data_IF_645131600218
#
_entry.id   IF_645131600218
#
_cell.length_a   1.000
_cell.length_b   1.000
_cell.length_c   1.000
_cell.angle_alpha   90.00
_cell.angle_beta   90.00
_cell.angle_gamma   90.00
#
_symmetry.space_group_name_H-M   'P 1'
#
loop_
_entity.id
_entity.type
_entity.pdbx_description
1 polymer ?
#
# COMPACT_ATOMS: atom_id res chain seq x y z
N UNK A 1 -9.84 21.70 12.37
CA UNK A 1 -10.16 21.44 10.83
C UNK A 1 -11.28 20.55 11.14
N UNK A 2 -12.51 20.39 10.04
CA UNK A 2 -13.56 19.64 9.17
C UNK A 2 -12.64 18.92 7.91
N UNK A 3 -12.33 18.03 8.31
CA UNK A 3 -11.68 17.19 7.11
C UNK A 3 -12.36 16.03 6.24
N UNK A 4 -12.24 15.83 5.01
CA UNK A 4 -13.25 14.62 4.52
C UNK A 4 -12.58 13.71 3.52
N UNK A 5 -12.41 12.69 4.17
CA UNK A 5 -11.18 11.53 3.19
C UNK A 5 -11.97 10.90 2.29
N UNK A 6 -12.16 10.63 1.38
CA UNK A 6 -12.52 9.77 0.24
C UNK A 6 -11.90 9.13 -1.10
N UNK A 7 -12.75 7.81 -0.77
CA UNK A 7 -12.16 6.83 -1.10
C UNK A 7 -11.11 5.50 0.32
N UNK A 8 -10.74 4.53 0.30
CA UNK A 8 -10.16 3.73 0.89
C UNK A 8 -9.60 2.60 0.24
N UNK A 9 -8.62 2.06 0.67
CA UNK A 9 -7.70 0.80 0.18
C UNK A 9 -6.50 0.32 1.56
N UNK A 10 -7.17 -0.88 1.41
CA UNK A 10 -6.30 -1.59 2.51
C UNK A 10 -6.14 -0.61 4.04
N UNK A 11 -7.03 -0.11 4.85
CA UNK A 11 -7.61 0.47 5.69
C UNK A 11 -6.35 1.86 5.97
N UNK A 12 -5.84 2.31 5.06
CA UNK A 12 -4.78 3.84 5.05
C UNK A 12 -6.03 4.77 5.64
N UNK A 13 -7.20 4.80 4.85
CA UNK A 13 -8.04 6.35 5.42
C UNK A 13 -8.79 6.36 6.43
N UNK A 14 -9.06 4.86 7.06
CA UNK A 14 -9.68 4.64 8.06
C UNK A 14 -8.64 4.91 9.52
N UNK A 15 -7.08 4.20 8.95
CA UNK A 15 -5.86 4.34 10.55
C UNK A 15 -5.89 5.87 10.29
N UNK A 16 -5.50 6.54 9.54
CA UNK A 16 -5.48 8.01 8.91
C UNK A 16 -6.35 8.65 9.44
N UNK A 17 -7.74 8.35 9.33
CA UNK A 17 -8.86 9.06 10.21
C UNK A 17 -9.11 9.21 11.81
N UNK A 18 -8.46 7.48 12.78
CA UNK A 18 -8.41 7.67 13.60
C UNK A 18 -7.32 8.79 14.40
N UNK A 19 -6.05 8.81 13.54
CA UNK A 19 -5.09 9.68 14.32
C UNK A 19 -5.33 11.15 14.20
N UNK A 20 -5.73 11.49 13.29
CA UNK A 20 -6.75 12.86 12.96
C UNK A 20 -7.35 13.29 13.68
N UNK A 21 -8.39 12.62 14.55
CA UNK A 21 -9.77 12.40 15.40
C UNK A 21 -9.21 12.91 16.74
N UNK A 22 -7.80 11.86 16.96
CA UNK A 22 -7.69 11.93 18.42
C UNK A 22 -6.51 13.17 18.49
N UNK A 23 -5.90 13.48 16.90
CA UNK A 23 -5.48 15.07 17.29
C UNK A 23 -6.55 16.15 17.58
N UNK A 24 -8.21 16.05 17.16
CA UNK A 24 -9.25 16.70 17.70
C UNK A 24 -9.61 17.51 16.59
N UNK A 25 -9.21 16.57 15.19
CA UNK A 25 -9.96 17.41 14.26
C UNK A 25 -11.25 16.42 13.68
N UNK A 26 -12.42 17.39 12.90
CA UNK A 26 -13.97 16.13 12.55
C UNK A 26 -13.38 15.65 11.37
N UNK A 27 -13.09 14.28 11.45
CA UNK A 27 -12.98 13.91 10.22
C UNK A 27 -13.71 12.39 9.69
N UNK A 28 -14.45 13.02 8.70
CA UNK A 28 -15.59 12.22 7.61
C UNK A 28 -14.80 11.57 6.77
N UNK A 29 -15.27 10.19 6.41
CA UNK A 29 -14.68 9.12 5.32
C UNK A 29 -15.86 8.79 4.97
N UNK A 30 -15.72 9.27 3.75
CA UNK A 30 -16.75 8.63 2.34
C UNK A 30 -16.20 7.75 1.34
N UNK A 31 -16.40 5.99 1.28
CA UNK A 31 -15.95 5.22 0.67
C UNK A 31 -16.48 4.28 0.68
N UNK A 32 -16.25 3.10 -0.35
CA UNK A 32 -17.33 1.91 -0.87
C UNK A 32 -16.34 0.86 0.27
N UNK A 33 -16.12 0.92 1.17
CA UNK A 33 -15.80 0.15 1.68
C UNK A 33 -14.60 -0.93 1.72
N UNK A 34 -13.80 -0.76 0.82
CA UNK A 34 -12.99 -1.75 -0.19
C UNK A 34 -13.43 -3.22 0.12
N UNK A 35 -13.57 -4.11 -0.38
CA UNK A 35 -14.15 -5.34 -1.48
C UNK A 35 -13.57 -6.79 -0.24
N UNK A 36 -12.55 -6.45 0.31
CA UNK A 36 -11.75 -7.60 1.11
C UNK A 36 -11.90 -7.24 2.45
N UNK A 37 -11.62 -5.81 2.93
CA UNK A 37 -12.09 -5.92 4.66
C UNK A 37 -13.64 -5.11 4.86
N UNK A 38 -14.53 -4.57 3.79
CA UNK A 38 -15.93 -3.99 4.60
C UNK A 38 -15.74 -2.59 5.50
N UNK A 39 -14.58 -2.22 5.40
CA UNK A 39 -13.99 -1.12 6.31
C UNK A 39 -15.32 0.04 6.87
N UNK A 40 -14.64 0.37 8.37
CA UNK A 40 -16.25 1.28 8.74
C UNK A 40 -15.83 2.89 8.00
N UNK A 41 -17.28 3.22 7.51
CA UNK A 41 -17.24 4.63 7.28
C UNK A 41 -18.07 5.50 7.40
N UNK A 42 -18.55 6.49 7.35
CA UNK A 42 -19.31 7.25 7.74
C UNK A 42 -20.47 7.61 6.59
N UNK A 43 -20.04 7.42 5.11
CA UNK A 43 -20.76 7.36 4.00
C UNK A 43 -20.55 6.32 3.03
N UNK A 44 -21.67 5.51 3.18
CA UNK A 44 -21.25 4.22 2.16
C UNK A 44 -21.13 4.79 0.75
N UNK A 45 -20.50 4.45 -0.26
CA UNK A 45 -20.67 4.79 -1.62
C UNK A 45 -20.95 3.30 -2.52
N UNK A 46 -20.77 2.24 -1.61
CA UNK A 46 -20.84 0.46 -1.95
C UNK A 46 -22.05 0.69 -3.22
N UNK A 47 -21.65 0.06 -4.03
CA UNK A 47 -22.83 -0.17 -5.46
C UNK A 47 -23.54 -1.13 -4.94
N UNK A 48 -25.20 -0.82 -4.85
CA UNK A 48 -26.15 -2.55 -4.93
C UNK A 48 -26.39 -3.09 -6.23
N UNK A 49 -25.29 -3.65 -6.53
CA UNK A 49 -25.33 -4.37 -7.66
C UNK A 49 -26.87 -5.06 -8.36
N UNK A 50 -27.33 -4.96 -7.26
CA UNK A 50 -28.77 -5.64 -7.65
C UNK A 50 -29.76 -4.42 -8.51
N UNK A 51 -29.05 -3.44 -8.43
CA UNK A 51 -29.85 -2.46 -9.43
C UNK A 51 -28.91 -2.10 -10.93
N UNK A 52 -28.16 -2.91 -11.25
CA UNK A 52 -27.50 -2.82 -12.23
C UNK A 52 -26.71 -1.35 -12.58
N UNK A 53 -27.38 -1.17 -13.69
CA UNK A 53 -26.64 0.33 -14.45
C UNK A 53 -27.61 1.67 -13.44
N UNK A 54 -28.38 1.43 -12.37
CA UNK A 54 -29.05 2.11 -11.60
C UNK A 54 -27.99 2.50 -9.98
N UNK A 55 -27.30 1.66 -9.79
CA UNK A 55 -26.92 1.33 -9.04
C UNK A 55 -25.68 2.58 -8.66
N UNK A 56 -25.17 3.20 -10.12
CA UNK A 56 -24.82 5.00 -9.76
C UNK A 56 -25.60 6.25 -9.40
N UNK A 57 -27.08 5.77 -9.64
CA UNK A 57 -27.67 6.75 -8.90
C UNK A 57 -27.72 6.70 -7.44
N UNK A 58 -27.36 5.59 -7.01
CA UNK A 58 -27.45 5.25 -5.77
C UNK A 58 -26.38 5.79 -4.82
N UNK A 59 -25.05 6.02 -6.00
CA UNK A 59 -24.07 6.35 -5.40
C UNK A 59 -23.74 8.10 -5.12
N UNK A 60 -24.79 8.65 -6.01
CA UNK A 60 -25.16 9.67 -6.33
C UNK A 60 -25.75 10.17 -4.66
N UNK A 61 -26.88 9.27 -4.66
CA UNK A 61 -27.68 9.68 -3.89
C UNK A 61 -27.40 9.90 -2.54
N UNK A 62 -26.56 8.88 -1.81
CA UNK A 62 -25.17 8.90 -0.80
C UNK A 62 -24.96 9.95 -0.55
N UNK A 63 -24.34 10.39 -1.52
CA UNK A 63 -23.28 11.70 -1.79
C UNK A 63 -24.46 13.04 -1.33
N UNK A 64 -25.29 13.27 -2.24
CA UNK A 64 -25.91 14.64 -1.93
C UNK A 64 -26.95 14.90 -0.71
N UNK A 65 -27.30 13.12 -0.17
CA UNK A 65 -28.09 13.34 1.48
C UNK A 65 -27.22 13.52 2.30
N UNK A 66 -25.87 13.59 2.03
CA UNK A 66 -24.71 13.80 2.81
C UNK A 66 -24.46 15.19 2.58
N UNK A 67 -24.20 15.80 1.67
CA UNK A 67 -23.99 17.74 1.86
C UNK A 67 -23.13 18.74 2.90
N UNK A 68 -23.70 18.37 3.84
CA UNK A 68 -23.42 18.75 5.05
C UNK A 68 -22.33 18.44 5.48
N UNK A 69 -22.04 17.02 5.22
CA UNK A 69 -20.20 16.15 5.68
C UNK A 69 -19.67 16.71 4.73
N UNK A 70 -19.96 16.54 3.40
CA UNK A 70 -19.17 16.58 2.31
C UNK A 70 -18.74 18.31 1.46
N UNK A 71 -19.06 18.90 1.96
CA UNK A 71 -18.86 20.07 1.75
C UNK A 71 -18.64 21.68 2.86
N UNK A 72 -17.85 22.48 2.51
CA UNK A 72 -17.55 23.23 3.65
C UNK A 72 -16.27 22.63 4.54
N UNK A 73 -15.80 21.83 4.05
CA UNK A 73 -13.89 21.07 4.81
C UNK A 73 -13.28 22.20 4.44
N UNK A 74 -12.87 21.42 5.54
CA UNK A 74 -11.19 22.52 5.24
C UNK A 74 -9.85 21.84 4.42
N UNK A 75 -10.28 20.43 4.35
CA UNK A 75 -9.02 19.63 3.58
C UNK A 75 -10.49 18.84 3.15
N UNK A 76 -9.97 18.24 1.83
CA UNK A 76 -10.39 17.27 1.19
C UNK A 76 -9.03 16.54 0.65
N UNK A 77 -9.37 14.86 0.80
CA UNK A 77 -8.03 13.75 1.00
C UNK A 77 -8.40 13.08 -0.35
N UNK A 78 -8.63 12.72 -1.64
CA UNK A 78 -9.12 11.82 -2.53
C UNK A 78 -7.88 10.79 -2.44
N UNK A 79 -8.14 9.74 -2.53
CA UNK A 79 -7.29 8.48 -2.42
C UNK A 79 -6.58 8.10 -3.42
N UNK A 80 -6.85 8.17 -4.56
CA UNK A 80 -6.37 8.69 -6.29
C UNK A 80 -7.62 9.83 -7.06
N UNK A 81 -7.32 9.35 -7.88
CA UNK A 81 -8.17 10.53 -9.60
C UNK A 81 -9.22 9.69 -9.64
N UNK A 82 -9.40 8.59 -9.49
CA UNK A 82 -10.66 7.55 -9.21
C UNK A 82 -10.62 7.56 -7.60
N UNK A 83 -11.89 8.46 -6.84
CA UNK A 83 -12.02 8.21 -5.60
C UNK A 83 -13.34 7.55 -5.43
N UNK A 84 -14.78 7.81 -5.65
CA UNK A 84 -15.92 7.60 -5.88
C UNK A 84 -16.18 5.79 -6.62
N UNK A 85 -16.90 5.19 -6.38
CA UNK A 85 -17.22 4.15 -7.56
C UNK A 85 -17.71 4.14 -8.81
N UNK A 86 -17.21 5.40 -9.48
CA UNK A 86 -18.20 5.93 -10.60
C UNK A 86 -17.04 5.75 -11.85
N UNK A 87 -17.62 6.01 -12.86
CA UNK A 87 -17.03 5.97 -14.36
C UNK A 87 -15.69 7.77 -14.13
N UNK A 88 -14.89 7.15 -14.77
CA UNK A 88 -13.70 8.41 -15.03
C UNK A 88 -14.54 9.75 -15.10
N UNK A 89 -15.78 10.21 -15.65
CA UNK A 89 -16.38 11.35 -16.25
C UNK A 89 -16.69 11.80 -14.83
N UNK A 90 -17.48 10.79 -14.54
CA UNK A 90 -18.26 11.46 -12.98
C UNK A 90 -17.25 11.38 -11.73
N UNK A 91 -16.04 10.88 -11.47
CA UNK A 91 -15.49 11.10 -11.00
C UNK A 91 -14.33 12.43 -11.46
N UNK A 92 -14.54 12.95 -12.65
CA UNK A 92 -14.33 14.53 -13.17
C UNK A 92 -15.07 15.22 -12.80
N UNK A 93 -16.24 15.11 -12.72
CA UNK A 93 -17.48 16.03 -12.17
C UNK A 93 -17.76 16.31 -10.49
N UNK A 94 -17.63 15.10 -9.53
CA UNK A 94 -17.05 15.23 -8.96
C UNK A 94 -15.93 15.47 -7.94
N UNK A 95 -14.92 15.54 -8.74
CA UNK A 95 -13.86 16.65 -8.86
C UNK A 95 -14.17 17.81 -8.33
N UNK A 96 -14.14 18.72 -9.58
CA UNK A 96 -14.92 20.03 -9.61
C UNK A 96 -15.98 20.57 -8.64
N UNK A 97 -17.13 19.29 -8.67
CA UNK A 97 -17.97 20.04 -7.11
C UNK A 97 -17.12 20.02 -5.97
N UNK A 98 -16.27 19.33 -5.57
CA UNK A 98 -15.45 18.72 -4.43
C UNK A 98 -15.33 20.07 -4.29
N UNK A 99 -14.43 20.38 -5.06
CA UNK A 99 -12.74 21.85 -5.42
C UNK A 99 -13.67 22.57 -5.64
N UNK A 100 -14.78 23.50 -6.11
CA UNK A 100 -15.66 24.06 -5.87
C UNK A 100 -16.53 24.52 -3.76
N UNK A 101 -16.76 23.08 -3.29
CA UNK A 101 -17.69 23.60 -2.21
C UNK A 101 -16.35 23.38 -1.03
N UNK A 102 -14.96 23.14 -1.31
CA UNK A 102 -14.30 22.73 0.07
C UNK A 102 -13.12 23.62 -0.25
N UNK A 103 -11.93 24.14 0.86
CA UNK A 103 -11.09 25.06 0.54
C UNK A 103 -9.89 23.98 0.05
N UNK A 104 -9.39 23.42 -0.04
CA UNK A 104 -8.00 22.53 -0.30
C UNK A 104 -8.16 21.39 -0.55
N UNK A 105 -7.91 20.84 -1.47
CA UNK A 105 -8.32 19.13 -2.26
C UNK A 105 -6.86 18.72 -2.01
N UNK A 106 -6.20 17.58 -1.67
CA UNK A 106 -5.22 17.24 -1.65
C UNK A 106 -5.44 15.83 -2.66
N UNK A 107 -4.41 15.36 -3.69
CA UNK A 107 -4.37 14.28 -4.07
C UNK A 107 -3.58 13.29 -3.88
N UNK A 108 -4.17 12.15 -3.36
CA UNK A 108 -3.56 10.64 -2.90
C UNK A 108 -3.03 10.17 -4.48
N UNK A 109 -1.42 10.08 -4.06
CA UNK A 109 -0.93 8.83 -5.29
C UNK A 109 -0.94 7.78 -4.08
N UNK A 110 -1.83 6.66 -4.11
CA UNK A 110 -1.83 5.33 -3.43
C UNK A 110 -2.14 4.80 -3.89
N UNK A 111 -2.08 4.55 -5.63
CA UNK A 111 -2.52 3.57 -6.26
C UNK A 111 -2.12 4.12 -7.93
N UNK A 112 -2.42 3.02 -8.62
CA UNK A 112 -2.49 3.11 -10.19
C UNK A 112 -3.22 4.15 -10.93
N UNK A 113 -2.22 4.55 -12.01
CA UNK A 113 -2.76 5.80 -12.48
C UNK A 113 -2.07 5.76 -13.50
N UNK A 114 -2.64 6.66 -14.66
CA UNK A 114 -1.80 6.73 -15.76
C UNK A 114 -0.54 7.12 -15.90
N UNK A 115 -0.44 8.29 -14.88
CA UNK A 115 1.22 8.74 -14.84
C UNK A 115 2.40 7.94 -14.51
N UNK A 116 1.77 7.33 -13.52
CA UNK A 116 2.54 6.56 -13.22
C UNK A 116 2.96 5.13 -13.92
N UNK A 117 1.97 4.89 -14.62
CA UNK A 117 2.63 3.65 -15.62
C UNK A 117 3.03 4.40 -16.47
N UNK A 118 3.35 5.90 -16.89
CA UNK A 118 4.00 6.42 -17.99
C UNK A 118 5.53 6.54 -17.50
N UNK A 119 5.47 6.79 -16.41
CA UNK A 119 6.69 7.14 -15.54
C UNK A 119 7.51 5.43 -15.45
N UNK A 120 6.74 4.28 -15.00
CA UNK A 120 7.37 3.31 -15.19
C UNK A 120 7.74 2.58 -16.29
N UNK A 121 7.00 3.10 -17.72
CA UNK A 121 7.66 2.70 -19.38
C UNK A 121 8.69 3.75 -19.71
N UNK A 122 8.63 4.31 -18.71
CA UNK A 122 10.32 5.75 -18.48
C UNK A 122 11.15 4.79 -17.76
N UNK A 123 11.00 3.98 -17.53
CA UNK A 123 11.92 3.43 -16.29
C UNK A 123 12.30 3.92 -15.20
N UNK A 124 10.96 4.38 -14.36
CA UNK A 124 11.60 5.11 -12.76
C UNK A 124 10.30 4.65 -12.53
N UNK A 125 10.10 4.18 -11.28
CA UNK A 125 11.22 3.36 -10.84
C UNK A 125 12.19 2.11 -12.11
N UNK A 126 13.53 2.16 -11.77
CA UNK A 126 14.35 0.99 -12.55
C UNK A 126 13.20 -0.85 -12.61
N UNK A 127 12.43 -0.88 -11.90
CA UNK A 127 11.76 -1.94 -12.00
C UNK A 127 10.41 -1.88 -10.62
N UNK A 128 9.07 -2.39 -11.51
CA UNK A 128 7.72 -2.03 -11.02
C UNK A 128 7.19 -3.62 -11.40
N UNK A 129 6.01 -3.86 -10.97
CA UNK A 129 5.06 -4.67 -11.18
C UNK A 129 4.23 -5.15 -12.62
N UNK A 130 4.58 -3.34 -13.00
CA UNK A 130 4.18 -3.48 -14.75
C UNK A 130 5.54 -3.36 -15.88
N UNK A 131 6.59 -2.91 -15.21
CA UNK A 131 8.02 -2.72 -16.10
C UNK A 131 9.23 -3.24 -15.10
N UNK A 132 9.86 -3.34 -16.75
CA UNK A 132 11.39 -4.07 -16.05
C UNK A 132 12.43 -3.70 -17.17
N UNK A 133 13.09 -2.81 -16.52
CA UNK A 133 14.60 -2.18 -17.84
C UNK A 133 13.74 -1.70 -18.95
N UNK A 134 12.12 -0.39 -18.76
CA UNK A 134 11.57 0.18 -19.61
C UNK A 134 10.87 -1.34 -20.70
N UNK A 135 10.77 -2.84 -20.38
CA UNK A 135 10.19 -4.07 -20.85
C UNK A 135 9.03 -4.19 -19.81
N UNK A 136 7.63 -3.72 -20.60
CA UNK A 136 6.62 -4.71 -20.17
C UNK A 136 6.60 -5.46 -19.23
N UNK A 137 6.57 -6.13 -17.79
CA UNK A 137 5.85 -7.27 -17.14
C UNK A 137 5.13 -7.84 -16.92
N UNK A 138 4.89 -9.54 -17.76
CA UNK A 138 3.27 -9.77 -17.41
C UNK A 138 2.23 -9.59 -18.27
N UNK A 139 2.56 -9.36 -19.48
CA UNK A 139 1.87 -8.67 -20.31
C UNK A 139 0.58 -8.55 -20.66
N UNK A 140 0.14 -10.32 -20.68
CA UNK A 140 -1.37 -10.45 -20.47
C UNK A 140 -2.42 -9.94 -19.65
N UNK A 141 -1.58 -9.82 -18.30
CA UNK A 141 -2.69 -9.30 -17.48
C UNK A 141 -2.73 -8.28 -17.08
N UNK A 142 -0.98 -7.65 -16.93
CA UNK A 142 -0.99 -5.53 -17.02
C UNK A 142 -1.46 -5.35 -18.18
N UNK A 143 -2.04 -5.95 -19.52
CA UNK A 143 -2.42 -5.21 -20.38
C UNK A 143 -4.06 -4.70 -20.46
N UNK A 144 -4.72 -5.50 -19.72
CA UNK A 144 -5.85 -5.10 -18.99
C UNK A 144 -6.05 -3.78 -18.71
N UNK A 145 -5.09 -4.30 -17.00
CA UNK A 145 -4.79 -3.22 -16.04
C UNK A 145 -4.58 -1.71 -16.40
N UNK A 146 -3.34 -1.59 -17.41
CA UNK A 146 -2.91 -0.58 -17.86
C UNK A 146 -4.13 0.45 -19.13
N UNK A 147 -4.81 -0.56 -19.71
CA UNK A 147 -5.28 -0.16 -20.84
C UNK A 147 -6.62 0.59 -19.66
N UNK A 148 -7.24 -0.04 -19.13
CA UNK A 148 -8.52 0.42 -18.21
C UNK A 148 -8.04 1.90 -17.65
N UNK A 149 -6.75 2.18 -17.39
CA UNK A 149 -5.93 3.65 -16.64
C UNK A 149 -6.01 4.55 -17.96
N UNK A 150 -5.75 3.82 -18.67
CA UNK A 150 -5.17 5.44 -20.00
C UNK A 150 -6.08 5.44 -20.84
N UNK A 151 -8.12 4.65 -20.66
CA UNK A 151 -8.87 5.41 -21.02
C UNK A 151 -9.00 6.68 -21.46
N UNK A 152 -9.44 7.56 -22.54
CA UNK A 152 -9.27 9.16 -22.93
C UNK A 152 -10.24 9.97 -21.30
N UNK A 153 -11.26 9.19 -21.05
CA UNK A 153 -12.02 9.76 -19.63
C UNK A 153 -11.42 9.50 -18.30
N UNK A 154 -10.28 8.43 -18.10
CA UNK A 154 -9.36 8.61 -17.01
C UNK A 154 -8.24 9.21 -17.38
N UNK A 155 -7.48 9.06 -18.08
CA UNK A 155 -6.52 10.72 -18.35
C UNK A 155 -7.34 11.77 -18.42
N UNK A 156 -8.17 12.22 -18.78
CA UNK A 156 -8.34 13.72 -18.43
C UNK A 156 -9.57 13.11 -17.16
N UNK A 157 -9.57 12.69 -16.34
CA UNK A 157 -10.01 12.72 -14.89
C UNK A 157 -8.69 12.52 -13.88
N UNK A 158 -7.95 12.08 -14.58
CA UNK A 158 -6.65 12.31 -13.70
C UNK A 158 -5.51 13.26 -13.65
N UNK A 159 -5.76 13.83 -15.34
CA UNK A 159 -5.18 14.93 -15.82
C UNK A 159 -6.08 16.30 -14.92
N UNK A 160 -7.07 16.61 -14.73
CA UNK A 160 -8.15 17.38 -14.08
C UNK A 160 -7.42 17.48 -12.07
N UNK A 161 -7.41 15.85 -11.95
CA UNK A 161 -7.17 15.30 -10.52
C UNK A 161 -6.22 15.96 -9.83
N UNK A 162 -4.92 16.19 -11.13
CA UNK A 162 -3.34 16.08 -10.60
C UNK A 162 -3.03 17.40 -10.56
N UNK A 163 -3.52 18.01 -11.95
CA UNK A 163 -3.56 19.38 -12.25
C UNK A 163 -3.93 20.79 -11.03
N UNK A 164 -4.98 20.11 -10.27
CA UNK A 164 -5.76 21.15 -9.63
C UNK A 164 -5.83 20.75 -8.07
N UNK A 165 -5.42 19.94 -8.27
CA UNK A 165 -5.14 19.77 -6.80
C UNK A 165 -4.13 20.54 -5.61
N UNK A 166 -4.65 20.70 -4.76
CA UNK A 166 -3.53 21.67 -4.04
C UNK A 166 -2.31 21.37 -3.32
N UNK A 167 -2.61 19.98 -2.89
CA UNK A 167 -1.14 19.32 -3.05
C UNK A 167 -1.00 17.52 -3.49
N UNK A 168 -0.06 16.92 -3.32
CA UNK A 168 -0.35 15.68 -3.91
C UNK A 168 1.07 15.11 -2.61
N UNK A 169 0.11 13.91 -2.19
CA UNK A 169 0.93 12.92 -1.35
C UNK A 169 0.92 11.81 -1.91
N UNK A 170 2.61 11.40 -1.60
CA UNK A 170 2.85 9.88 -1.78
C UNK A 170 3.04 9.02 -0.72
N UNK A 171 2.30 7.76 -0.61
CA UNK A 171 2.88 7.00 0.55
C UNK A 171 3.74 5.79 0.59
N UNK A 172 4.40 5.67 -0.72
CA UNK A 172 5.31 4.95 -1.35
C UNK A 172 6.26 5.37 -1.94
N UNK A 173 7.84 4.98 -1.81
CA UNK A 173 8.73 5.61 -2.52
C UNK A 173 8.68 5.47 -3.56
N UNK A 174 8.69 4.29 -4.11
CA UNK A 174 8.36 4.49 -5.82
C UNK A 174 7.44 5.00 -6.80
N UNK A 175 6.55 5.61 -5.44
CA UNK A 175 5.35 6.35 -5.86
C UNK A 175 5.54 8.25 -5.97
N UNK A 176 6.22 8.31 -4.89
CA UNK A 176 6.86 9.56 -4.84
C UNK A 176 8.08 9.91 -6.29
N UNK A 177 8.70 8.54 -6.04
CA UNK A 177 9.95 8.68 -7.37
C UNK A 177 9.41 8.97 -8.83
N UNK A 178 7.88 8.35 -9.24
CA UNK A 178 7.34 8.27 -10.53
C UNK A 178 7.07 9.97 -10.21
N UNK A 179 6.10 10.29 -9.10
CA UNK A 179 5.95 11.57 -9.29
C UNK A 179 6.53 13.14 -8.88
N UNK A 180 8.19 12.58 -8.36
CA UNK A 180 8.75 13.94 -8.06
C UNK A 180 9.64 14.87 -9.48
N UNK A 181 8.77 14.92 -10.04
CA UNK A 181 9.20 15.45 -11.66
C UNK A 181 8.89 17.29 -11.26
N UNK A 182 9.44 18.00 -12.32
CA UNK A 182 9.40 19.31 -12.21
C UNK A 182 7.92 19.93 -12.29
N UNK A 183 7.23 19.30 -13.01
CA UNK A 183 5.62 19.26 -12.86
C UNK A 183 4.87 19.36 -11.74
N UNK A 184 5.14 18.75 -10.46
CA UNK A 184 4.66 17.96 -9.35
C UNK A 184 5.45 18.63 -7.86
N UNK A 185 6.63 18.38 -8.52
CA UNK A 185 7.76 18.58 -7.02
C UNK A 185 7.36 19.42 -5.96
N UNK A 186 7.07 20.74 -6.93
CA UNK A 186 6.73 21.96 -5.72
C UNK A 186 5.57 21.74 -4.70
N UNK A 187 4.71 20.44 -5.08
CA UNK A 187 3.35 20.35 -4.38
C UNK A 187 3.44 18.61 -3.86
N UNK A 188 4.11 18.33 -3.97
CA UNK A 188 4.68 16.67 -3.86
C UNK A 188 4.93 16.59 -2.25
N UNK A 189 4.45 16.13 -1.53
CA UNK A 189 4.80 15.29 -0.31
C UNK A 189 5.35 13.86 -0.02
N UNK A 190 6.00 13.64 0.84
CA UNK A 190 5.95 11.42 1.18
C UNK A 190 5.61 12.04 2.55
N UNK A 191 4.22 10.84 2.60
CA UNK A 191 3.87 11.00 3.94
C UNK A 191 3.81 9.18 3.62
N UNK A 192 4.32 8.47 4.84
CA UNK A 192 4.20 7.48 5.01
C UNK A 192 2.93 6.44 5.39
N UNK A 193 2.64 5.31 5.03
CA UNK A 193 1.71 4.54 5.46
C UNK A 193 1.48 4.63 6.64
N UNK A 194 -0.33 5.45 7.18
CA UNK A 194 -0.34 4.70 8.67
C UNK A 194 -0.70 3.29 9.06
N UNK A 195 -0.29 3.18 10.13
CA UNK A 195 -0.38 1.69 11.04
C UNK A 195 -0.65 1.53 12.39
N UNK A 196 -1.71 1.28 12.55
CA UNK A 196 -2.33 0.84 13.82
C UNK A 196 -1.38 -0.31 14.65
N UNK A 197 -0.27 0.12 15.50
CA UNK A 197 0.70 -0.90 15.93
C UNK A 197 -0.25 -1.52 16.98
N UNK A 198 -0.02 -2.53 16.83
CA UNK A 198 -0.47 -3.46 18.13
C UNK A 198 -0.20 -3.34 19.64
N UNK A 199 -0.85 -3.42 20.67
CA UNK A 199 0.19 -3.12 21.83
C UNK A 199 1.08 -3.96 22.39
N UNK A 200 2.46 -3.43 23.13
CA UNK A 200 3.66 -3.99 23.22
C UNK A 200 3.51 -5.56 23.45
N UNK A 201 2.49 -5.59 24.18
CA UNK A 201 2.75 -7.07 24.71
C UNK A 201 2.10 -8.29 23.75
N UNK A 202 1.44 -7.74 22.13
CA UNK A 202 1.48 -8.36 21.02
C UNK A 202 2.97 -8.64 20.00
N UNK A 203 3.59 -7.71 19.79
CA UNK A 203 4.88 -7.43 19.18
C UNK A 203 5.75 -8.77 19.91
N UNK A 204 6.22 -10.16 19.39
CA UNK A 204 7.19 -10.50 19.87
C UNK A 204 8.63 -10.60 18.83
N UNK A 205 9.85 -10.39 19.78
CA UNK A 205 10.87 -11.11 18.72
C UNK A 205 10.52 -12.74 18.16
N UNK A 206 11.04 -12.55 16.76
CA UNK A 206 10.84 -13.90 15.81
C UNK A 206 12.40 -14.62 15.75
N UNK A 207 12.04 -16.15 14.94
CA UNK A 207 13.59 -16.45 14.70
C UNK A 207 14.35 -17.39 15.96
N UNK A 208 13.44 -17.42 16.91
CA UNK A 208 13.74 -17.83 18.45
C UNK A 208 13.68 -19.66 18.02
N UNK A 209 12.49 -20.21 17.69
CA UNK A 209 12.79 -21.78 17.51
C UNK A 209 13.71 -22.09 16.51
N UNK A 210 13.60 -23.51 16.66
CA UNK A 210 14.61 -24.59 16.02
C UNK A 210 14.73 -24.40 14.31
N UNK A 211 13.25 -24.47 14.04
CA UNK A 211 12.56 -24.27 13.07
C UNK A 211 12.15 -22.66 12.60
N UNK A 212 12.30 -22.71 10.99
CA UNK A 212 11.76 -20.98 10.62
C UNK A 212 10.86 -21.31 10.69
N UNK A 213 9.38 -20.34 10.67
CA UNK A 213 8.01 -20.85 9.87
C UNK A 213 7.88 -19.43 8.96
N UNK A 214 8.00 -19.64 7.72
CA UNK A 214 7.74 -19.18 6.86
C UNK A 214 6.31 -19.19 6.23
N UNK A 215 5.61 -17.59 6.13
CA UNK A 215 3.77 -17.04 5.96
C UNK A 215 4.42 -17.02 4.05
N UNK A 216 3.91 -17.73 3.48
CA UNK A 216 3.12 -17.14 1.97
C UNK A 216 1.85 -16.77 1.86
N UNK A 217 1.45 -15.51 1.46
CA UNK A 217 0.28 -15.11 1.38
C UNK A 217 -0.17 -15.03 -0.24
N UNK A 218 -1.09 -16.16 -0.52
CA UNK A 218 -1.43 -16.42 -1.94
C UNK A 218 -2.26 -15.38 -2.52
N UNK A 219 -2.18 -14.14 -3.51
CA UNK A 219 -3.60 -13.87 -4.23
C UNK A 219 -3.75 -14.27 -5.92
N UNK A 220 -4.48 -15.35 -6.03
CA UNK A 220 -4.08 -16.13 -7.29
C UNK A 220 -4.11 -15.34 -8.84
N UNK A 221 -5.29 -14.43 -8.47
CA UNK A 221 -5.68 -13.64 -9.88
C UNK A 221 -4.61 -12.36 -9.05
N UNK A 222 -3.51 -11.88 -8.75
CA UNK A 222 -2.64 -10.74 -8.34
C UNK A 222 -0.65 -11.13 -7.98
N UNK A 223 -0.28 -12.40 -7.74
CA UNK A 223 0.62 -12.86 -7.83
C UNK A 223 1.70 -12.52 -8.88
N UNK A 224 1.48 -12.51 -10.13
CA UNK A 224 1.80 -11.49 -10.83
C UNK A 224 2.35 -10.18 -10.56
N UNK A 225 1.36 -9.27 -9.74
CA UNK A 225 2.07 -8.04 -9.75
C UNK A 225 3.03 -7.92 -8.37
N UNK A 226 2.61 -9.16 -7.22
CA UNK A 226 3.23 -8.83 -6.14
C UNK A 226 4.84 -9.95 -6.24
N UNK A 227 4.90 -11.11 -7.36
CA UNK A 227 5.71 -12.14 -7.26
C UNK A 227 6.36 -12.86 -6.51
N UNK A 228 5.24 -12.95 -5.57
CA UNK A 228 5.25 -14.13 -4.05
C UNK A 228 5.59 -15.43 -4.65
N UNK A 229 4.85 -15.98 -5.39
CA UNK A 229 5.45 -17.15 -5.57
C UNK A 229 7.04 -17.30 -6.18
N UNK A 230 7.36 -16.66 -7.14
CA UNK A 230 9.00 -16.28 -7.29
C UNK A 230 10.10 -16.37 -5.72
N UNK A 231 9.69 -15.11 -4.80
CA UNK A 231 10.18 -15.12 -3.43
C UNK A 231 10.18 -16.39 -3.12
N UNK A 232 9.39 -17.32 -2.80
CA UNK A 232 8.73 -18.40 -2.39
C UNK A 232 9.52 -19.50 -3.11
N UNK A 233 10.06 -19.59 -4.26
CA UNK A 233 11.10 -20.36 -4.81
C UNK A 233 12.11 -20.51 -4.68
N UNK A 234 12.77 -19.03 -3.94
CA UNK A 234 14.35 -18.91 -3.34
C UNK A 234 13.83 -19.48 -1.76
N UNK A 235 12.85 -19.16 -0.88
CA UNK A 235 13.20 -19.55 0.16
C UNK A 235 12.79 -21.59 0.19
N UNK A 236 12.57 -22.15 -0.97
CA UNK A 236 12.52 -23.34 -1.49
C UNK A 236 13.34 -23.77 -1.55
N UNK A 237 14.35 -23.43 -2.35
CA UNK A 237 15.87 -23.62 -2.53
C UNK A 237 16.40 -23.62 -1.52
N UNK A 238 16.49 -22.68 -0.15
CA UNK A 238 17.46 -22.92 0.66
C UNK A 238 16.62 -23.91 1.75
N UNK A 239 15.57 -24.08 1.75
CA UNK A 239 14.83 -25.62 2.39
C UNK A 239 15.56 -26.54 2.42
N UNK A 240 15.79 -26.76 0.79
CA UNK A 240 16.01 -28.05 0.40
C UNK A 240 17.40 -28.16 0.66
N UNK A 241 18.20 -26.97 0.90
CA UNK A 241 19.54 -26.82 1.56
C UNK A 241 19.54 -27.63 2.99
N UNK A 242 18.45 -26.70 3.68
CA UNK A 242 18.79 -27.06 5.28
C UNK A 242 17.76 -28.13 5.73
N UNK A 243 17.57 -29.02 5.49
CA UNK A 243 16.39 -29.97 5.79
C UNK A 243 15.91 -29.88 7.42
N UNK A 244 14.30 -29.58 7.48
CA UNK A 244 13.89 -29.19 8.75
C UNK A 244 13.96 -28.04 9.20
N UNK A 245 14.58 -27.37 9.06
CA UNK A 245 15.32 -25.67 9.49
C UNK A 245 14.29 -24.96 8.45
N UNK A 246 13.36 -24.87 7.91
CA UNK A 246 12.44 -24.32 7.36
C UNK A 246 11.20 -25.05 7.03
N UNK A 247 9.69 -24.59 7.52
CA UNK A 247 8.81 -24.75 7.38
C UNK A 247 7.63 -23.75 6.99
N UNK A 248 7.07 -23.79 5.28
CA UNK A 248 6.43 -23.19 4.80
C UNK A 248 5.42 -23.17 4.71
N UNK A 249 4.37 -22.26 5.01
CA UNK A 249 2.82 -22.63 4.99
C UNK A 249 2.14 -21.27 4.02
N UNK A 250 1.68 -21.77 2.90
CA UNK A 250 1.09 -21.36 1.93
C UNK A 250 -0.64 -21.40 2.66
N UNK A 251 -0.72 -20.07 1.82
CA UNK A 251 -2.19 -18.90 2.68
C UNK A 251 -2.72 -18.74 1.23
N UNK A 252 -4.04 -18.87 1.73
CA UNK A 252 -4.89 -18.53 0.12
C UNK A 252 -6.60 -18.34 0.72
N UNK A 253 -6.83 -17.29 0.66
CA UNK A 253 -8.56 -16.94 0.70
C UNK A 253 -8.95 -17.75 2.26
N UNK A 254 -8.26 -17.05 3.14
CA UNK A 254 -8.94 -17.43 4.72
C UNK A 254 -9.21 -16.17 5.30
N UNK A 255 -10.11 -15.60 6.26
CA UNK A 255 -10.75 -14.48 7.09
C UNK A 255 -9.96 -13.69 7.15
N UNK A 256 -9.78 -12.69 7.64
CA UNK A 256 -8.29 -11.57 7.68
C UNK A 256 -7.89 -12.05 9.33
N UNK A 257 -8.88 -11.98 10.52
CA UNK A 257 -8.84 -12.51 11.54
C UNK A 257 -7.82 -14.11 12.08
N UNK A 258 -8.26 -14.49 10.76
CA UNK A 258 -7.20 -16.50 10.87
C UNK A 258 -5.85 -15.54 10.38
N UNK A 259 -5.98 -15.07 9.24
CA UNK A 259 -4.80 -14.42 8.55
C UNK A 259 -3.79 -13.77 9.56
N UNK A 260 -4.30 -12.71 10.23
CA UNK A 260 -3.41 -12.08 11.35
C UNK A 260 -2.94 -13.19 12.95
N UNK A 261 -3.80 -13.87 13.17
CA UNK A 261 -3.08 -14.82 13.90
C UNK A 261 -2.28 -15.98 13.33
N UNK A 262 -2.32 -16.32 12.07
CA UNK A 262 -0.75 -16.55 11.45
C UNK A 262 0.52 -15.91 11.09
N UNK A 263 -0.23 -15.00 10.82
CA UNK A 263 1.18 -13.72 10.87
C UNK A 263 1.70 -13.66 12.67
N UNK A 264 1.05 -13.54 13.48
CA UNK A 264 1.49 -13.64 15.26
C UNK A 264 2.18 -15.11 15.25
N UNK A 265 2.14 -15.88 14.36
CA UNK A 265 2.43 -17.26 14.96
C UNK A 265 4.05 -17.55 13.19
N UNK A 266 4.04 -16.54 12.56
CA UNK A 266 4.87 -16.98 11.60
C UNK A 266 6.38 -15.88 11.87
N UNK A 267 7.17 -16.88 11.77
CA UNK A 267 8.73 -16.11 11.67
C UNK A 267 9.12 -14.62 10.48
N UNK A 268 8.82 -15.48 9.67
CA UNK A 268 8.90 -14.29 8.51
C UNK A 268 8.05 -14.64 7.30
N UNK A 269 7.19 -13.52 6.83
CA UNK A 269 6.48 -12.94 5.66
C UNK A 269 6.25 -12.91 4.25
N UNK A 270 6.68 -13.95 3.33
CA UNK A 270 6.93 -13.53 2.34
C UNK A 270 6.02 -12.59 1.54
N UNK A 271 6.33 -11.61 0.81
CA UNK A 271 5.59 -10.14 0.54
C UNK A 271 5.54 -9.55 -1.05
N UNK A 272 6.22 -8.99 -1.36
CA UNK A 272 6.44 -8.25 -2.79
C UNK A 272 7.78 -8.45 -3.07
N UNK A 273 8.19 -8.82 -4.32
CA UNK A 273 9.52 -8.36 -5.05
C UNK A 273 9.66 -6.98 -5.83
N UNK A 274 8.45 -6.84 -6.56
CA UNK A 274 8.42 -5.85 -7.29
C UNK A 274 8.24 -4.31 -6.58
N UNK A 275 8.94 -4.00 -5.14
CA UNK A 275 8.50 -3.15 -4.69
C UNK A 275 9.90 -2.48 -3.99
N UNK A 276 9.61 -0.88 -3.68
CA UNK A 276 11.30 -0.50 -2.95
C UNK A 276 10.74 -0.57 -1.50
N UNK A 277 9.65 -0.35 -0.90
CA UNK A 277 8.85 0.10 0.32
C UNK A 277 8.16 -1.15 0.72
N UNK A 278 7.81 -1.25 2.10
CA UNK A 278 7.00 -2.26 2.87
C UNK A 278 5.20 -1.83 2.56
N UNK A 279 4.79 -2.73 2.27
CA UNK A 279 3.17 -2.99 2.15
C UNK A 279 2.85 -2.42 3.28
N UNK A 280 1.28 -2.47 3.26
CA UNK A 280 0.54 -2.55 4.82
C UNK A 280 0.45 -4.07 5.16
N UNK A 281 0.64 -5.22 4.21
CA UNK A 281 0.73 -5.78 5.25
C UNK A 281 2.26 -6.56 5.57
N UNK A 282 2.83 -6.10 4.37
CA UNK A 282 4.18 -5.94 5.29
C UNK A 282 4.40 -5.23 6.93
N UNK A 283 4.05 -4.00 6.39
CA UNK A 283 3.95 -3.26 8.07
C UNK A 283 3.11 -3.78 9.17
N UNK A 284 1.85 -4.38 8.67
CA UNK A 284 1.27 -5.49 9.89
C UNK A 284 1.71 -6.50 10.00
N UNK A 285 2.59 -7.63 9.43
CA UNK A 285 3.70 -7.95 10.09
C UNK A 285 5.00 -7.52 10.87
N UNK A 286 5.15 -6.63 10.29
CA UNK A 286 6.55 -5.83 10.86
C UNK A 286 6.12 -5.05 12.12
N UNK A 287 4.81 -4.62 12.36
CA UNK A 287 4.45 -4.49 13.53
C UNK A 287 4.37 -5.64 14.68
N UNK A 288 4.70 -6.53 14.41
CA UNK A 288 4.50 -7.97 15.30
C UNK A 288 5.88 -8.67 15.44
N UNK A 289 6.31 -8.24 15.37
CA UNK A 289 7.79 -8.65 15.20
C UNK A 289 8.21 -10.05 13.62
N UNK A 290 7.31 -9.92 13.06
CA UNK A 290 7.49 -11.12 11.76
C UNK A 290 8.23 -10.44 11.01
N UNK A 291 9.38 -10.69 10.42
CA UNK A 291 10.37 -10.38 9.52
C UNK A 291 9.68 -10.76 8.58
N UNK A 292 10.15 -9.44 7.12
CA UNK A 292 9.49 -9.47 5.73
C UNK A 292 10.56 -9.96 4.97
N UNK A 293 10.42 -10.77 4.02
CA UNK A 293 11.58 -10.67 2.86
C UNK A 293 10.86 -10.21 1.52
N UNK A 294 10.82 -9.19 0.77
CA UNK A 294 10.40 -7.99 0.17
C UNK A 294 11.37 -7.13 -0.25
N UNK A 295 10.46 -6.27 -0.93
CA UNK A 295 11.16 -4.64 -1.24
C UNK A 295 11.76 -4.11 0.18
N UNK A 296 12.67 -3.82 0.43
CA UNK A 296 13.30 -2.59 1.29
C UNK A 296 14.80 -2.01 0.73
N UNK A 297 14.36 -1.35 -0.33
CA UNK A 297 15.88 -0.99 -1.30
C UNK A 297 16.34 0.34 -0.12
N UNK A 298 17.67 -0.20 -0.19
CA UNK A 298 18.94 1.26 0.16
C UNK A 298 18.19 2.65 0.02
N UNK A 299 17.64 2.41 -1.44
CA UNK A 299 17.56 3.94 -1.90
C UNK A 299 16.25 4.84 -0.99
N UNK A 300 15.31 3.69 -0.65
CA UNK A 300 14.40 4.13 0.47
C UNK A 300 14.59 4.51 2.16
N UNK A 301 15.39 3.90 2.35
CA UNK A 301 16.54 4.01 3.73
C UNK A 301 17.15 5.37 3.35
N UNK A 302 17.83 5.69 2.28
CA UNK A 302 18.19 7.00 2.34
C UNK A 302 17.26 7.98 2.22
N UNK A 303 16.54 8.16 1.21
CA UNK A 303 15.72 8.83 1.11
C UNK A 303 14.76 9.36 2.30
N UNK A 304 14.28 8.53 3.02
CA UNK A 304 13.81 8.91 4.53
C UNK A 304 14.87 8.77 5.80
N UNK A 305 16.08 9.10 5.20
CA UNK A 305 17.01 9.11 6.00
C UNK A 305 17.35 8.53 7.39
N UNK A 306 17.25 6.72 7.21
CA UNK A 306 17.38 6.03 8.44
C UNK A 306 18.96 5.15 8.03
N UNK A 307 19.25 5.94 8.84
CA UNK A 307 20.75 5.16 8.32
C UNK A 307 20.79 3.77 8.70
N UNK A 308 20.16 3.40 10.40
CA UNK A 308 21.00 2.10 10.59
C UNK A 308 19.75 1.07 10.69
N UNK A 309 18.31 1.12 10.73
CA UNK A 309 16.98 -0.08 10.76
C UNK A 309 17.70 -0.43 9.17
N UNK A 310 17.31 -2.08 9.20
CA UNK A 310 17.12 -2.59 8.25
C UNK A 310 16.66 -3.65 8.23
N UNK A 311 15.00 -3.95 8.47
CA UNK A 311 14.17 -4.77 9.29
C UNK A 311 13.75 -5.63 7.82
N UNK A 312 13.75 -5.85 6.64
CA UNK A 312 13.70 -6.23 5.46
C UNK A 312 14.30 -7.43 5.03
N UNK A 313 14.50 -8.52 4.92
CA UNK A 313 15.23 -9.51 3.85
C UNK A 313 15.20 -8.81 2.25
N UNK A 314 15.67 -8.20 2.13
CA UNK A 314 15.80 -7.57 0.39
C UNK A 314 16.08 -8.62 -0.58
N UNK A 315 15.19 -8.73 -0.99
CA UNK A 315 15.30 -9.28 -2.73
C UNK A 315 14.69 -8.46 -3.75
N UNK A 316 15.37 -8.50 -4.88
CA UNK A 316 15.10 -7.41 -6.09
C UNK A 316 15.08 -8.65 -7.53
N UNK A 317 14.40 -8.10 -8.23
CA UNK A 317 13.93 -8.67 -9.59
C UNK A 317 15.30 -8.77 -10.13
N UNK A 318 15.77 -7.14 -9.88
CA UNK A 318 16.88 -7.45 -11.25
C UNK A 318 18.72 -8.25 -10.72
N UNK A 319 18.53 -9.02 -9.79
CA UNK A 319 19.78 -9.56 -9.40
C UNK A 319 19.40 -11.14 -9.43
N UNK A 320 20.43 -11.54 -9.74
CA UNK A 320 20.30 -13.06 -9.69
C UNK A 320 19.30 -13.83 -9.10
N UNK A 321 18.57 -14.98 -9.10
CA UNK A 321 18.00 -15.86 -8.45
C UNK A 321 19.31 -16.85 -6.86
N UNK A 322 20.27 -17.04 -7.42
CA UNK A 322 21.13 -17.39 -6.59
C UNK A 322 21.87 -16.19 -5.55
N UNK A 323 21.94 -14.88 -5.94
CA UNK A 323 21.80 -13.84 -4.72
C UNK A 323 21.02 -13.95 -3.87
N UNK A 324 19.69 -13.70 -4.58
CA UNK A 324 18.90 -13.63 -3.62
C UNK A 324 18.55 -14.73 -2.53
N UNK A 325 18.73 -16.11 -2.98
CA UNK A 325 18.54 -17.43 -2.27
C UNK A 325 19.79 -17.20 -1.08
N UNK A 326 20.94 -16.64 -1.67
CA UNK A 326 22.01 -15.76 -0.22
C UNK A 326 21.51 -15.10 0.13
N UNK A 327 21.11 -14.44 0.11
CA UNK A 327 21.00 -13.11 1.10
C UNK A 327 19.95 -13.84 1.83
N UNK A 328 18.81 -14.29 1.58
CA UNK A 328 17.69 -14.72 2.55
C UNK A 328 18.51 -16.23 3.27
N UNK A 329 19.16 -16.93 2.86
CA UNK A 329 20.33 -18.22 3.51
C UNK A 329 20.82 -17.15 5.20
N UNK A 330 21.58 -16.27 4.43
CA UNK A 330 22.83 -15.69 5.45
C UNK A 330 21.65 -15.03 6.11
N UNK A 331 20.19 -14.38 6.23
CA UNK A 331 19.59 -13.98 6.91
C UNK A 331 18.74 -14.56 8.28
N UNK A 332 18.49 -16.38 7.59
CA UNK A 332 18.34 -17.07 8.21
C UNK A 332 19.15 -18.08 9.51
N UNK A 333 20.33 -18.08 8.80
CA UNK A 333 21.33 -18.65 9.52
C UNK A 333 22.57 -18.06 10.08
N UNK A 334 22.39 -16.92 10.05
CA UNK A 334 23.80 -16.28 10.43
C UNK A 334 22.88 -15.48 12.02
N UNK A 335 24.14 -16.06 12.95
CA UNK A 335 23.52 -16.13 14.41
C UNK A 335 22.86 -14.95 15.00
N UNK A 336 21.83 -14.69 15.74
CA UNK A 336 20.94 -13.72 15.96
C UNK A 336 20.39 -12.90 14.74
N UNK A 337 20.76 -12.96 13.57
CA UNK A 337 20.73 -12.02 12.25
C UNK A 337 18.64 -11.78 12.32
N UNK A 338 18.53 -13.04 12.36
CA UNK A 338 16.58 -13.21 12.17
C UNK A 338 16.29 -12.12 13.29
N UNK A 339 16.37 -12.38 14.55
CA UNK A 339 16.04 -11.95 15.95
C UNK A 339 16.36 -10.13 15.95
N UNK A 340 17.45 -10.36 15.63
CA UNK A 340 18.01 -8.15 14.83
C UNK A 340 16.96 -8.28 14.41
N UNK A 341 16.71 -8.40 13.24
CA UNK A 341 15.56 -7.69 12.23
C UNK A 341 14.19 -7.82 12.70
N UNK A 342 14.05 -8.79 13.55
CA UNK A 342 12.69 -8.84 14.26
C UNK A 342 12.61 -7.44 14.78
N UNK A 343 13.60 -7.63 15.74
CA UNK A 343 13.68 -5.97 16.80
C UNK A 343 13.10 -4.78 15.80
N UNK A 344 13.90 -4.87 14.45
CA UNK A 344 14.37 -3.79 13.67
C UNK A 344 12.86 -3.66 13.33
N UNK A 345 12.62 -5.00 12.81
CA UNK A 345 10.82 -4.37 12.44
C UNK A 345 9.74 -3.79 13.36
N UNK A 346 9.97 -3.95 14.52
CA UNK A 346 9.23 -3.51 15.51
C UNK A 346 9.21 -2.04 15.78
N UNK A 347 10.65 -1.42 15.99
CA UNK A 347 11.13 -0.27 15.78
C UNK A 347 10.80 0.50 14.36
N UNK A 348 11.04 -0.09 13.88
CA UNK A 348 10.75 1.02 12.74
C UNK A 348 9.61 1.15 12.17
N UNK A 349 8.48 0.22 12.34
CA UNK A 349 7.25 0.84 11.89
C UNK A 349 6.62 1.71 12.99
N UNK A 350 6.72 1.37 14.44
CA UNK A 350 6.84 2.27 15.47
C UNK A 350 7.25 3.97 14.81
N UNK A 351 8.65 4.05 14.90
CA UNK A 351 8.98 5.05 14.25
C UNK A 351 8.37 6.01 12.82
N UNK A 352 8.47 5.04 11.97
CA UNK A 352 7.94 5.85 10.43
C UNK A 352 6.23 5.48 10.54
N UNK A 353 5.76 4.11 10.74
CA UNK A 353 4.36 4.13 10.63
C UNK A 353 3.26 4.23 11.77
N UNK A 354 3.40 4.48 13.00
CA UNK A 354 2.80 5.07 14.07
C UNK A 354 1.52 5.93 13.21
N UNK A 355 0.18 5.65 13.51
CA UNK A 355 -0.76 6.22 12.63
C UNK A 355 -0.96 7.74 13.50
N UNK A 356 -0.35 7.92 14.78
CA UNK A 356 -0.24 8.96 15.22
C UNK A 356 0.89 9.98 14.81
N UNK A 357 2.07 9.28 14.55
CA UNK A 357 2.90 10.12 13.79
C UNK A 357 3.18 10.60 12.23
N UNK A 358 2.44 9.48 11.85
CA UNK A 358 2.02 10.18 10.17
C UNK A 358 0.75 11.09 10.41
N UNK A 359 -0.44 11.47 11.39
CA UNK A 359 -1.11 11.76 11.52
C UNK A 359 -0.81 12.98 11.60
N UNK A 360 0.88 13.17 12.47
CA UNK A 360 1.28 14.52 12.58
C UNK A 360 1.95 15.38 11.15
N UNK A 361 1.92 14.42 10.58
CA UNK A 361 2.27 14.89 8.66
C UNK A 361 1.71 15.99 8.25
N UNK A 362 0.07 15.41 8.68
CA UNK A 362 -0.58 16.29 7.66
C UNK A 362 -1.17 17.05 8.23
#
# INVERSE_FOLDING_TARGET
>A
MKILLVGESSMLHNTLKKGLTERGHKVTLMSDGNDWHDSPRDIDLRRNMRWGKLSGLQVLWNIFSNLPKVCGNDIVQLHNYTFVPLLGGWNRIMFWFLKLTNKRIIKGCFADDPFLFEQQAAGVPAYSDTYWNNKPQNMEANRQRIFEHTRPQFIRCWHDVAYNSDALVACLYEYWLCYNTPRFAKRLHYIPLPMEIPHESSARIKGMGRTIKVLVGIQPKRDYLKGAMRIASFVESVARRHPGRIEIEYVEGVPYDKYMRMLDEADVLVDQLYSYTPSMNSLAAMARGTVVIGGGENDYYNFIGEPKLRPIINVRPDISDGENETTIEQAFFTEGQLQRMSRQSIEFTRKYHDYRCVAEQY
#
